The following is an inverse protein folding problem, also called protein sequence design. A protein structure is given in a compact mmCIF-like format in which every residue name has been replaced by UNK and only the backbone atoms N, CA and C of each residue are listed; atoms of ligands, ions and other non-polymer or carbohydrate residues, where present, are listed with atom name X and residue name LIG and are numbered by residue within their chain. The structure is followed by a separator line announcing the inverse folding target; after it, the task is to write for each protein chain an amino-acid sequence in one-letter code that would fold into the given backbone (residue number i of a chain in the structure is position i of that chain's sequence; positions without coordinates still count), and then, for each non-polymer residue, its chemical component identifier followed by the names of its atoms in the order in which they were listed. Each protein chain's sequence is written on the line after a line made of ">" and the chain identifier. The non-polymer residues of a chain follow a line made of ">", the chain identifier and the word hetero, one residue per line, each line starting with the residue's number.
data_IF_444947339625
#
_entry.id   IF_444947339625
#
_cell.length_a   1.000
_cell.length_b   1.000
_cell.length_c   1.000
_cell.angle_alpha   90.00
_cell.angle_beta   90.00
_cell.angle_gamma   90.00
#
_symmetry.space_group_name_H-M   'P 1'
#
loop_
_entity.id
_entity.type
_entity.pdbx_description
1 polymer ?
#
# COMPACT_ATOMS: atom_id res chain seq x y z
N UNK A 1 17.94 -24.04 26.36
CA UNK A 1 18.07 -25.59 26.75
C UNK A 1 19.04 -25.65 25.32
N UNK A 2 20.55 -26.21 25.43
CA UNK A 2 21.34 -26.55 24.53
C UNK A 2 21.14 -27.87 23.90
N UNK A 3 21.11 -27.85 22.76
CA UNK A 3 20.83 -28.86 21.81
C UNK A 3 22.55 -29.64 21.56
N UNK A 4 22.76 -31.16 21.88
CA UNK A 4 23.62 -31.57 21.32
C UNK A 4 22.69 -32.86 20.01
N UNK A 5 23.60 -32.55 19.11
CA UNK A 5 23.22 -33.18 17.85
C UNK A 5 24.46 -34.78 17.85
N UNK A 6 23.23 -35.69 17.01
CA UNK A 6 23.68 -37.20 16.90
C UNK A 6 22.89 -37.52 15.64
N UNK A 7 23.84 -38.10 14.84
CA UNK A 7 23.41 -38.73 13.59
C UNK A 7 23.14 -39.94 13.08
N UNK A 8 22.20 -40.50 12.41
CA UNK A 8 22.71 -41.67 11.58
C UNK A 8 21.24 -41.69 10.88
N UNK A 9 20.90 -41.54 9.43
CA UNK A 9 21.12 -42.69 8.49
C UNK A 9 19.85 -43.49 8.55
N UNK A 10 19.07 -43.26 7.19
CA UNK A 10 19.20 -44.30 6.45
C UNK A 10 18.54 -43.32 5.20
N UNK A 11 19.04 -43.33 3.76
CA UNK A 11 19.10 -43.36 2.63
C UNK A 11 18.04 -44.06 1.95
N UNK A 12 16.71 -43.43 0.93
CA UNK A 12 16.25 -44.16 0.45
C UNK A 12 16.28 -43.06 -0.96
N UNK A 13 16.96 -43.34 -2.30
CA UNK A 13 17.24 -43.45 -3.46
C UNK A 13 15.64 -43.54 -4.27
N UNK A 14 14.89 -42.40 -4.87
CA UNK A 14 13.49 -42.52 -5.40
C UNK A 14 14.06 -41.47 -6.89
N UNK A 15 14.53 -41.69 -7.79
CA UNK A 15 14.78 -41.02 -8.72
C UNK A 15 13.51 -40.07 -9.20
N UNK A 16 14.13 -38.59 -9.67
CA UNK A 16 13.41 -37.98 -10.17
C UNK A 16 13.02 -38.34 -12.25
N UNK A 17 11.91 -38.44 -12.04
CA UNK A 17 11.71 -38.23 -13.66
C UNK A 17 10.69 -37.15 -14.68
N UNK A 18 11.01 -36.55 -15.12
CA UNK A 18 10.94 -34.83 -15.32
C UNK A 18 9.53 -35.08 -16.45
N UNK A 19 8.20 -35.15 -16.45
CA UNK A 19 7.13 -34.27 -16.72
C UNK A 19 6.25 -34.03 -15.78
N UNK A 20 6.37 -32.70 -15.76
CA UNK A 20 5.29 -31.73 -15.10
C UNK A 20 3.89 -32.18 -15.74
N UNK A 21 3.13 -32.44 -14.54
CA UNK A 21 1.87 -31.93 -14.66
C UNK A 21 0.90 -31.63 -13.01
N UNK A 22 1.73 -30.51 -12.78
CA UNK A 22 0.80 -30.06 -11.72
C UNK A 22 -0.99 -29.55 -12.08
N UNK A 23 -1.51 -30.43 -11.90
CA UNK A 23 -3.08 -30.40 -11.76
C UNK A 23 -3.58 -29.46 -10.55
N UNK A 24 -3.87 -27.76 -11.11
CA UNK A 24 -4.98 -27.33 -10.32
C UNK A 24 -5.95 -26.86 -10.97
N UNK A 25 -7.09 -26.18 -10.64
CA UNK A 25 -8.39 -26.56 -9.48
C UNK A 25 -9.27 -26.75 -9.67
N UNK A 26 -9.68 -27.24 -8.28
CA UNK A 26 -11.49 -26.81 -8.13
C UNK A 26 -11.56 -26.83 -6.72
N UNK A 27 -12.07 -25.32 -6.22
CA UNK A 27 -12.65 -25.24 -5.49
C UNK A 27 -12.33 -24.04 -4.33
N UNK A 28 -11.81 -23.52 -4.12
CA UNK A 28 -11.72 -22.76 -3.21
C UNK A 28 -10.64 -21.59 -3.02
N UNK A 29 -11.10 -20.34 -2.94
CA UNK A 29 -10.25 -19.38 -3.42
C UNK A 29 -9.46 -19.02 -2.17
N UNK A 30 -7.81 -19.03 -2.81
CA UNK A 30 -6.98 -18.23 -2.37
C UNK A 30 -6.59 -16.99 -2.72
N UNK A 31 -5.93 -16.43 -1.61
CA UNK A 31 -5.60 -14.95 -1.72
C UNK A 31 -4.92 -14.96 -3.11
N UNK A 32 -4.74 -13.75 -3.50
CA UNK A 32 -3.89 -13.38 -4.98
C UNK A 32 -2.31 -13.49 -4.81
N UNK A 33 -1.94 -13.47 -3.49
CA UNK A 33 -0.18 -12.87 -3.49
C UNK A 33 -0.29 -14.66 -3.01
N UNK A 34 -0.69 -15.61 -2.78
CA UNK A 34 -0.13 -17.06 -2.61
C UNK A 34 0.46 -17.69 -3.64
N UNK A 35 1.46 -18.07 -3.71
CA UNK A 35 2.12 -18.75 -4.86
C UNK A 35 2.69 -19.91 -4.37
N UNK A 36 2.73 -20.11 -2.37
CA UNK A 36 2.90 -21.94 -2.60
C UNK A 36 2.44 -21.93 -1.00
N UNK A 37 2.60 -22.49 -0.53
CA UNK A 37 2.02 -23.37 1.33
C UNK A 37 2.74 -22.89 2.20
N UNK A 38 2.94 -21.62 3.08
CA UNK A 38 3.52 -21.53 4.00
C UNK A 38 3.19 -22.25 5.27
N UNK A 39 4.53 -22.26 5.74
CA UNK A 39 4.11 -23.18 6.91
C UNK A 39 4.07 -22.58 8.14
N UNK A 40 3.49 -22.95 9.21
CA UNK A 40 2.74 -22.31 10.34
C UNK A 40 4.18 -21.97 11.46
N UNK A 41 4.69 -21.09 10.77
CA UNK A 41 6.21 -20.44 11.34
C UNK A 41 6.91 -19.07 11.29
N UNK A 42 7.35 -18.80 11.96
CA UNK A 42 7.70 -17.06 11.77
C UNK A 42 8.40 -17.38 10.21
N UNK A 43 9.20 -18.42 9.78
CA UNK A 43 10.01 -18.50 8.46
C UNK A 43 8.61 -18.02 7.44
N UNK A 44 7.63 -19.31 7.69
CA UNK A 44 6.67 -19.30 6.64
C UNK A 44 5.71 -17.83 6.86
N UNK A 45 5.39 -16.92 8.05
CA UNK A 45 4.82 -15.93 7.81
C UNK A 45 5.98 -14.71 7.04
N UNK A 46 7.53 -14.91 6.89
CA UNK A 46 8.26 -14.08 6.39
C UNK A 46 7.90 -13.89 4.82
N UNK A 47 7.59 -15.56 3.95
CA UNK A 47 7.65 -15.71 3.03
C UNK A 47 6.11 -14.94 2.56
N UNK A 48 5.31 -15.54 2.94
CA UNK A 48 4.09 -15.06 2.73
C UNK A 48 4.42 -13.17 2.70
N UNK A 49 4.73 -12.47 3.73
CA UNK A 49 5.18 -11.16 3.53
C UNK A 49 5.21 -10.77 2.48
N UNK A 50 6.70 -11.35 2.36
CA UNK A 50 7.29 -11.31 0.96
C UNK A 50 6.71 -11.40 -0.71
N UNK A 51 5.77 -12.48 -0.69
CA UNK A 51 4.75 -12.69 -1.36
C UNK A 51 3.56 -11.36 -1.41
N UNK A 52 3.37 -11.32 -0.45
CA UNK A 52 2.12 -10.03 -0.43
C UNK A 52 2.46 -8.72 -0.42
N UNK A 53 4.10 -8.55 -0.46
CA UNK A 53 4.54 -7.00 -0.41
C UNK A 53 4.47 -7.16 -2.03
N UNK A 54 5.65 -8.16 -2.89
CA UNK A 54 5.82 -7.98 -4.31
C UNK A 54 4.31 -8.13 -4.63
N UNK A 55 3.17 -8.63 -4.35
CA UNK A 55 2.15 -8.56 -5.19
C UNK A 55 1.67 -7.10 -4.77
N UNK A 56 1.79 -6.65 -3.79
CA UNK A 56 1.08 -5.00 -3.80
C UNK A 56 1.92 -3.79 -4.30
N UNK A 57 3.22 -4.22 -4.49
CA UNK A 57 4.02 -3.13 -5.04
C UNK A 57 3.58 -2.68 -6.19
N UNK A 58 3.24 -1.51 -6.47
CA UNK A 58 3.10 -1.37 -8.58
C UNK A 58 4.42 -1.83 -9.30
N UNK A 59 3.33 -2.05 -10.06
CA UNK A 59 4.28 -2.33 -11.53
C UNK A 59 5.12 -1.51 -12.56
N UNK A 60 5.77 -1.25 -12.64
CA UNK A 60 6.61 0.09 -14.00
C UNK A 60 5.23 0.38 -14.43
N UNK A 61 4.34 -0.98 -15.65
CA UNK A 61 3.34 0.38 -15.99
C UNK A 61 2.11 0.91 -15.42
N UNK A 62 1.99 0.53 -14.14
CA UNK A 62 0.90 0.96 -13.54
C UNK A 62 1.25 2.85 -13.02
N UNK A 63 2.81 2.81 -12.62
CA UNK A 63 3.24 4.00 -12.72
C UNK A 63 3.14 4.60 -13.89
N UNK A 64 3.47 4.22 -14.85
CA UNK A 64 3.59 5.09 -16.63
C UNK A 64 1.82 5.23 -16.89
N UNK A 65 0.90 4.34 -16.47
CA UNK A 65 -0.69 4.55 -16.82
C UNK A 65 -0.54 5.96 -15.65
N UNK A 66 -0.50 6.19 -14.18
CA UNK A 66 -0.50 7.24 -13.55
C UNK A 66 -0.10 8.51 -13.76
N UNK A 67 1.08 8.08 -14.67
CA UNK A 67 1.91 9.45 -15.26
C UNK A 67 1.14 10.31 -16.32
N UNK A 68 0.69 9.29 -17.26
CA UNK A 68 -0.27 9.33 -18.29
C UNK A 68 -1.36 10.26 -17.96
N UNK A 69 -2.08 9.84 -17.01
CA UNK A 69 -3.38 10.43 -16.38
C UNK A 69 -2.78 12.03 -15.97
N UNK A 70 -1.78 11.61 -15.11
CA UNK A 70 -1.32 13.36 -14.91
C UNK A 70 -1.32 14.26 -15.82
N UNK A 71 -0.02 13.93 -17.04
CA UNK A 71 0.05 14.70 -18.18
C UNK A 71 -0.90 15.15 -18.79
N UNK A 72 -2.35 13.92 -18.84
CA UNK A 72 -3.29 14.38 -19.74
C UNK A 72 -3.95 15.97 -18.58
N UNK A 73 -4.48 15.62 -17.39
CA UNK A 73 -4.55 16.73 -16.34
C UNK A 73 -3.95 18.30 -16.41
N UNK A 74 -2.95 17.54 -16.32
CA UNK A 74 -1.62 18.68 -16.28
C UNK A 74 -1.90 19.63 -17.40
N UNK A 75 -2.28 19.06 -19.04
CA UNK A 75 -2.97 20.29 -19.77
C UNK A 75 -3.86 20.85 -19.56
N UNK A 76 -5.01 20.27 -19.22
CA UNK A 76 -6.07 20.93 -18.94
C UNK A 76 -6.00 21.97 -17.90
N UNK A 77 -5.29 21.53 -16.79
CA UNK A 77 -4.81 23.00 -15.76
C UNK A 77 -4.11 24.15 -16.27
N UNK A 78 -3.07 23.83 -17.30
CA UNK A 78 -3.02 25.23 -17.98
C UNK A 78 -3.19 25.46 -18.80
N UNK A 79 -4.19 25.27 -19.24
CA UNK A 79 -5.19 25.89 -20.13
C UNK A 79 -5.91 27.08 -19.34
N UNK A 80 -6.25 26.93 -18.15
CA UNK A 80 -7.06 27.47 -17.38
C UNK A 80 -5.89 28.04 -16.74
N UNK A 81 -4.75 27.63 -16.00
CA UNK A 81 -4.16 27.93 -15.39
C UNK A 81 -2.61 28.41 -15.97
N UNK A 82 -2.37 29.21 -16.53
CA UNK A 82 -1.11 29.30 -17.66
C UNK A 82 0.36 29.58 -17.03
N UNK A 83 0.02 29.99 -15.66
CA UNK A 83 1.40 30.35 -15.03
C UNK A 83 1.55 29.50 -13.52
N UNK A 84 0.62 28.60 -13.76
CA UNK A 84 1.00 27.52 -12.73
C UNK A 84 1.93 26.41 -12.85
N UNK A 85 2.86 26.23 -11.78
CA UNK A 85 3.42 25.13 -11.65
C UNK A 85 2.48 23.87 -10.64
N UNK A 86 2.17 22.64 -11.64
CA UNK A 86 1.91 21.57 -11.89
C UNK A 86 2.26 20.62 -11.50
N UNK A 87 2.56 20.00 -10.67
CA UNK A 87 3.78 18.85 -10.19
C UNK A 87 2.45 17.38 -9.14
N UNK A 88 3.57 16.53 -9.48
CA UNK A 88 2.46 15.67 -8.59
C UNK A 88 2.92 15.28 -7.09
N UNK A 89 1.94 15.48 -6.43
CA UNK A 89 2.77 14.93 -4.94
C UNK A 89 2.53 13.58 -4.16
N UNK A 90 2.92 13.74 -2.88
CA UNK A 90 2.06 12.55 -2.17
C UNK A 90 2.49 11.28 -2.53
N UNK A 91 1.89 9.84 -2.86
CA UNK A 91 2.07 8.73 -2.62
C UNK A 91 2.58 7.85 -4.35
N UNK A 92 2.52 8.96 -5.19
CA UNK A 92 2.85 9.07 -6.55
C UNK A 92 4.16 9.46 -6.78
N UNK A 93 4.76 10.98 -6.34
CA UNK A 93 5.85 10.94 -6.07
C UNK A 93 6.52 10.32 -5.33
N UNK A 94 6.66 10.16 -4.18
CA UNK A 94 7.07 9.07 -2.95
C UNK A 94 7.43 7.84 -3.64
N UNK A 95 6.65 7.01 -4.47
CA UNK A 95 6.73 5.70 -5.16
C UNK A 95 6.16 4.78 -3.76
N UNK A 96 5.33 5.48 -3.49
CA UNK A 96 4.63 4.58 -2.04
C UNK A 96 2.67 4.63 -2.01
N UNK A 97 2.38 4.94 -3.64
CA UNK A 97 1.17 4.07 -4.21
C UNK A 97 1.15 2.81 -4.09
N UNK A 98 -0.46 1.88 -3.47
CA UNK A 98 -0.86 1.45 -3.40
C UNK A 98 -1.92 1.05 -4.88
N UNK A 99 -1.67 0.20 -5.67
CA UNK A 99 -2.76 0.03 -7.23
C UNK A 99 -3.88 0.66 -7.60
N UNK A 100 -4.88 0.88 -5.82
CA UNK A 100 -5.82 1.65 -5.63
C UNK A 100 -5.36 2.86 -5.56
N UNK A 101 -4.59 3.51 -4.92
CA UNK A 101 -4.20 5.14 -4.52
C UNK A 101 -4.48 5.80 -5.87
N UNK A 102 -5.17 7.05 -5.51
CA UNK A 102 -5.34 8.00 -5.69
C UNK A 102 -3.96 8.77 -7.02
N UNK A 103 -4.29 9.87 -7.42
CA UNK A 103 -3.45 11.04 -7.78
C UNK A 103 -3.39 12.45 -7.08
N UNK A 104 -2.26 12.38 -6.79
CA UNK A 104 -2.47 13.88 -5.93
C UNK A 104 -1.62 14.90 -7.12
N UNK A 105 -2.29 16.07 -6.73
CA UNK A 105 -1.81 17.22 -8.02
C UNK A 105 -2.01 18.46 -7.32
N UNK A 106 -1.05 18.55 -6.99
CA UNK A 106 -0.64 20.23 -6.99
C UNK A 106 -0.27 21.13 -7.54
N UNK A 107 -1.04 22.60 -7.55
CA UNK A 107 -1.51 23.56 -8.90
C UNK A 107 -1.23 24.65 -7.53
N UNK A 108 0.36 24.78 -8.19
CA UNK A 108 0.90 26.49 -7.36
C UNK A 108 0.76 27.58 -8.62
N UNK A 109 0.17 28.68 -8.01
CA UNK A 109 -0.28 30.12 -8.59
C UNK A 109 -0.86 30.87 -7.82
N UNK A 110 -0.20 32.04 -7.73
CA UNK A 110 -0.25 33.48 -6.53
C UNK A 110 -1.02 34.03 -7.02
N UNK A 111 -1.95 33.88 -8.43
CA UNK A 111 -2.51 34.71 -8.84
C UNK A 111 -4.33 34.06 -9.11
N UNK A 112 -4.37 33.24 -8.26
CA UNK A 112 -5.26 32.59 -8.26
C UNK A 112 -6.80 33.39 -7.48
N UNK A 113 -7.91 33.49 -8.71
CA UNK A 113 -9.20 33.88 -8.39
C UNK A 113 -10.16 33.43 -6.56
N UNK A 114 -11.14 34.07 -6.32
CA UNK A 114 -11.26 33.13 -5.42
C UNK A 114 -12.29 31.93 -6.12
N UNK A 115 -12.53 31.75 -6.86
CA UNK A 115 -13.55 30.77 -7.24
C UNK A 115 -12.64 29.40 -8.19
N UNK A 116 -11.31 29.82 -7.63
CA UNK A 116 -10.45 29.14 -8.29
C UNK A 116 -10.95 27.56 -8.30
N UNK A 117 -11.68 26.86 -7.53
CA UNK A 117 -12.26 25.15 -7.05
C UNK A 117 -12.80 25.12 -8.65
N UNK A 118 -14.10 26.36 -8.00
CA UNK A 118 -15.15 25.90 -8.94
C UNK A 118 -15.11 26.05 -10.46
N UNK A 119 -14.07 26.95 -10.67
CA UNK A 119 -13.12 26.90 -12.40
C UNK A 119 -12.73 25.82 -12.92
N UNK A 120 -11.75 25.53 -11.27
CA UNK A 120 -10.92 24.09 -11.85
C UNK A 120 -12.30 22.63 -12.64
N UNK A 121 -13.55 22.77 -11.29
CA UNK A 121 -14.31 21.30 -11.74
C UNK A 121 -15.34 21.88 -12.97
N UNK A 122 -15.14 23.21 -13.38
CA UNK A 122 -16.15 23.38 -14.38
C UNK A 122 -15.28 22.96 -15.59
N UNK A 123 -13.83 23.38 -16.34
CA UNK A 123 -12.77 23.33 -16.74
C UNK A 123 -12.91 21.37 -16.88
N UNK A 124 -12.59 21.06 -15.68
CA UNK A 124 -12.70 19.57 -15.65
C UNK A 124 -13.47 18.58 -16.40
N UNK A 125 -14.84 19.24 -16.33
CA UNK A 125 -16.17 19.04 -16.68
C UNK A 125 -16.12 19.32 -17.98
N UNK A 126 -15.57 20.52 -19.04
CA UNK A 126 -16.04 20.69 -20.50
C UNK A 126 -15.01 20.20 -21.08
N UNK A 127 -13.97 19.48 -20.46
CA UNK A 127 -12.42 18.46 -21.12
C UNK A 127 -13.27 17.14 -21.39
N UNK A 128 -13.86 16.43 -20.95
CA UNK A 128 -14.70 15.48 -20.97
C UNK A 128 -13.93 14.23 -20.65
N UNK A 129 -13.08 14.44 -19.97
CA UNK A 129 -11.74 13.37 -19.42
C UNK A 129 -12.07 12.53 -17.97
N UNK A 130 -13.37 13.74 -17.00
CA UNK A 130 -13.73 13.52 -15.67
C UNK A 130 -15.07 13.08 -15.46
N UNK A 131 -14.90 12.13 -14.33
CA UNK A 131 -16.32 11.82 -14.22
C UNK A 131 -16.33 12.23 -12.49
N UNK A 132 -17.71 11.97 -11.87
CA UNK A 132 -17.73 12.36 -10.45
C UNK A 132 -16.85 13.82 -9.86
N UNK A 133 -16.81 14.96 -10.26
CA UNK A 133 -16.10 15.76 -9.77
C UNK A 133 -17.02 16.40 -8.08
N UNK A 134 -16.12 16.63 -7.56
CA UNK A 134 -16.41 17.11 -6.27
C UNK A 134 -15.87 18.25 -5.52
N UNK A 135 -16.26 19.02 -5.16
CA UNK A 135 -15.64 20.29 -4.71
C UNK A 135 -15.66 19.84 -2.97
N UNK A 136 -14.16 20.42 -2.38
CA UNK A 136 -14.31 20.10 -0.96
C UNK A 136 -13.69 21.11 -0.67
N UNK A 137 -14.15 22.51 -0.29
CA UNK A 137 -13.74 23.65 0.42
C UNK A 137 -13.68 24.13 1.82
N UNK A 138 -14.64 22.96 2.49
CA UNK A 138 -15.08 23.33 4.34
C UNK A 138 -13.69 22.25 4.63
N UNK A 139 -12.43 21.34 4.08
CA UNK A 139 -11.60 20.87 4.60
C UNK A 139 -10.11 21.78 4.61
N UNK A 140 -9.46 21.54 6.30
CA UNK A 140 -8.07 22.68 5.90
C UNK A 140 -7.54 22.37 4.71
N UNK A 141 -7.67 21.59 3.51
CA UNK A 141 -7.08 21.67 2.80
C UNK A 141 -8.18 21.57 1.47
N UNK A 142 -8.52 22.92 1.10
CA UNK A 142 -9.68 22.87 0.21
C UNK A 142 -8.90 21.81 -1.34
N UNK A 143 -10.08 21.03 -2.21
CA UNK A 143 -9.63 20.05 -3.35
C UNK A 143 -10.30 19.91 -4.07
N UNK A 144 -10.56 20.14 -5.39
CA UNK A 144 -11.26 19.10 -5.95
C UNK A 144 -10.93 17.83 -6.63
N UNK A 145 -12.09 16.77 -6.18
CA UNK A 145 -11.45 15.27 -6.07
C UNK A 145 -12.35 15.30 -7.68
N UNK A 146 -11.86 13.88 -8.20
CA UNK A 146 -12.08 13.79 -9.60
C UNK A 146 -12.35 12.37 -10.05
N UNK A 147 -12.70 11.66 -10.92
CA UNK A 147 -12.02 10.27 -11.34
C UNK A 147 -11.93 10.23 -13.06
N UNK A 148 -10.65 9.93 -13.15
CA UNK A 148 -10.64 9.43 -14.75
C UNK A 148 -11.20 9.25 -15.48
N UNK A 149 -12.23 9.55 -16.80
CA UNK A 149 -13.12 8.69 -16.87
C UNK A 149 -12.85 7.32 -18.16
N UNK A 150 -11.50 7.18 -18.40
CA UNK A 150 -10.57 6.07 -19.24
C UNK A 150 -10.04 5.03 -18.60
N UNK A 151 -9.77 5.69 -17.07
CA UNK A 151 -8.45 4.97 -16.16
C UNK A 151 -9.03 4.31 -15.46
N UNK A 152 -10.73 4.83 -14.54
CA UNK A 152 -11.05 4.59 -13.26
C UNK A 152 -10.16 5.08 -11.80
N UNK A 153 -9.02 6.31 -12.64
CA UNK A 153 -8.10 6.50 -11.57
C UNK A 153 -8.79 7.74 -10.91
N UNK A 154 -8.74 7.62 -9.23
CA UNK A 154 -8.97 8.65 -8.23
C UNK A 154 -8.10 9.81 -8.59
N UNK A 155 -8.26 11.04 -8.34
CA UNK A 155 -7.51 12.37 -8.38
C UNK A 155 -7.97 13.17 -7.48
N UNK A 156 -6.78 14.08 -6.72
CA UNK A 156 -7.35 14.90 -5.31
C UNK A 156 -6.26 15.93 -6.12
N UNK A 157 -7.01 17.38 -6.67
CA UNK A 157 -6.48 18.83 -6.71
C UNK A 157 -6.40 19.65 -5.48
N UNK A 158 -5.25 19.86 -5.46
CA UNK A 158 -4.87 20.81 -4.46
C UNK A 158 -4.07 22.15 -4.70
N UNK A 159 -4.41 23.03 -4.64
CA UNK A 159 -3.81 24.44 -4.60
C UNK A 159 -2.76 25.17 -3.30
N UNK A 160 -1.59 25.43 -3.99
CA UNK A 160 -0.71 25.78 -3.04
C UNK A 160 -0.02 25.44 -1.74
N UNK A 161 -0.58 24.15 -1.42
CA UNK A 161 0.17 23.59 -0.40
C UNK A 161 1.92 22.72 -0.67
N UNK A 162 2.54 23.78 -0.57
CA UNK A 162 4.21 23.72 -0.94
C UNK A 162 4.63 22.58 -0.32
N UNK A 163 4.05 22.47 1.41
CA UNK A 163 4.34 21.46 2.08
C UNK A 163 4.64 19.94 1.92
N UNK A 164 3.88 19.41 0.73
CA UNK A 164 3.13 18.04 0.13
C UNK A 164 4.63 17.50 -0.35
N UNK A 165 5.62 18.88 -0.81
CA UNK A 165 7.02 18.33 -2.25
C UNK A 165 7.64 17.97 -0.79
N UNK A 166 7.98 18.69 0.24
CA UNK A 166 9.18 18.85 1.00
C UNK A 166 9.01 17.40 1.81
N UNK A 167 7.75 16.96 2.42
CA UNK A 167 7.23 15.86 3.08
C UNK A 167 7.78 14.61 1.80
N UNK A 168 7.21 14.87 0.51
CA UNK A 168 8.19 13.46 -0.38
C UNK A 168 9.62 13.11 -0.14
N UNK A 169 10.48 14.35 0.02
CA UNK A 169 11.83 14.59 -0.30
C UNK A 169 12.59 13.72 0.61
N UNK A 170 11.93 14.07 2.17
CA UNK A 170 11.84 13.79 3.46
C UNK A 170 11.50 11.95 3.36
N UNK A 171 10.74 12.01 3.25
CA UNK A 171 10.21 10.40 2.55
C UNK A 171 11.34 9.51 2.12
N UNK A 172 12.12 10.29 0.77
CA UNK A 172 12.58 9.70 0.02
C UNK A 172 14.44 9.29 1.05
N UNK A 173 14.80 10.29 1.51
CA UNK A 173 15.82 10.36 2.42
C UNK A 173 15.67 9.10 3.65
N UNK A 174 14.51 9.01 4.07
CA UNK A 174 14.20 8.20 4.99
C UNK A 174 13.78 6.50 4.53
N UNK A 175 13.46 6.55 3.18
CA UNK A 175 13.37 5.20 2.60
C UNK A 175 14.84 4.85 1.97
N UNK A 176 16.01 5.46 1.45
CA UNK A 176 17.13 5.53 1.54
C UNK A 176 17.75 4.85 3.09
N UNK A 177 17.92 6.08 4.07
CA UNK A 177 18.61 5.42 5.46
C UNK A 177 17.67 3.86 6.08
N UNK A 178 16.15 3.78 5.59
CA UNK A 178 16.21 2.85 6.25
C UNK A 178 14.85 1.88 4.91
N UNK A 179 15.62 0.73 4.25
CA UNK A 179 15.13 0.14 3.48
C UNK A 179 13.69 -0.85 3.51
N UNK A 180 13.78 -1.12 4.58
CA UNK A 180 12.74 -1.84 5.65
C UNK A 180 10.89 -0.88 5.32
N UNK A 181 11.61 0.80 5.19
CA UNK A 181 10.45 1.47 5.33
C UNK A 181 8.94 1.06 4.16
N UNK A 182 9.80 0.94 2.91
CA UNK A 182 8.98 0.66 1.92
C UNK A 182 8.15 -0.37 1.61
N UNK A 183 8.33 -1.97 2.36
CA UNK A 183 7.71 -2.52 2.54
C UNK A 183 6.51 -2.76 3.46
N UNK A 184 6.74 -2.30 4.95
CA UNK A 184 6.11 -2.04 5.53
C UNK A 184 4.83 -1.16 5.13
N UNK A 185 5.07 0.59 4.81
CA UNK A 185 3.95 1.04 4.05
C UNK A 185 3.56 0.34 3.43
N UNK A 186 3.31 -0.62 2.36
CA UNK A 186 2.72 -1.29 1.33
C UNK A 186 1.68 -2.38 2.25
N UNK A 187 2.11 -3.33 2.64
CA UNK A 187 1.38 -4.05 3.45
C UNK A 187 0.59 -3.36 5.13
N UNK A 188 1.23 -2.11 5.64
CA UNK A 188 0.38 -1.50 6.59
C UNK A 188 -0.35 -0.82 6.01
N UNK A 189 -0.15 -0.04 5.15
CA UNK A 189 -1.16 0.75 4.15
C UNK A 189 -2.28 -0.27 3.80
N UNK A 190 -1.97 -1.20 2.78
CA UNK A 190 -3.18 -1.97 2.54
C UNK A 190 -3.64 -2.50 4.14
N UNK A 191 -3.33 -2.80 5.08
CA UNK A 191 -4.08 -2.86 6.26
C UNK A 191 -5.30 -2.23 6.39
N UNK A 192 -4.95 -0.89 6.42
CA UNK A 192 -5.87 -0.07 6.94
C UNK A 192 -6.78 0.66 5.84
N UNK A 193 -6.54 0.67 4.65
CA UNK A 193 -7.63 0.57 3.40
C UNK A 193 -8.99 -0.37 3.22
N UNK A 194 -8.44 -1.69 3.95
CA UNK A 194 -9.15 -3.20 3.81
C UNK A 194 -10.14 -2.29 4.56
N UNK A 195 -9.81 -1.67 5.72
CA UNK A 195 -10.69 -1.35 6.99
C UNK A 195 -11.56 -0.37 7.08
N UNK A 196 -11.34 0.86 5.95
CA UNK A 196 -11.66 1.72 5.90
C UNK A 196 -11.15 2.98 7.01
N UNK A 197 -9.88 2.53 7.61
CA UNK A 197 -9.02 3.02 8.78
C UNK A 197 -7.74 4.15 7.76
N UNK A 198 -8.20 4.45 6.93
CA UNK A 198 -6.66 5.00 6.34
C UNK A 198 -7.58 6.58 5.60
N UNK A 199 -8.79 6.59 6.39
CA UNK A 199 -9.07 8.31 5.80
C UNK A 199 -9.21 9.26 7.33
N UNK A 200 -9.34 10.36 6.79
CA UNK A 200 -8.93 11.44 7.71
C UNK A 200 -10.09 12.15 8.69
N UNK A 201 -10.77 12.16 7.20
CA UNK A 201 -12.17 12.50 7.44
C UNK A 201 -13.20 11.84 8.39
N UNK A 202 -12.73 10.53 8.13
CA UNK A 202 -13.81 9.39 9.18
C UNK A 202 -12.48 9.21 11.04
N UNK A 203 -11.70 10.14 10.78
CA UNK A 203 -10.95 10.00 11.80
C UNK A 203 -9.54 8.93 11.94
N UNK A 204 -9.79 8.29 10.46
CA UNK A 204 -8.70 7.37 10.38
C UNK A 204 -7.35 7.98 10.70
N UNK A 205 -6.16 7.17 10.16
CA UNK A 205 -5.12 7.48 10.35
C UNK A 205 -4.62 7.83 8.40
N UNK A 206 -4.05 9.00 8.62
CA UNK A 206 -3.24 9.54 7.53
C UNK A 206 -2.33 8.74 6.68
N UNK A 207 -2.28 8.84 5.03
CA UNK A 207 -0.70 8.24 4.58
C UNK A 207 0.39 8.62 5.37
N UNK A 208 0.43 9.75 5.76
CA UNK A 208 1.96 10.41 5.76
C UNK A 208 2.04 10.37 7.52
N UNK A 209 0.91 10.38 8.45
CA UNK A 209 0.81 9.81 9.71
C UNK A 209 1.35 8.08 9.82
N UNK A 210 1.12 7.08 9.13
CA UNK A 210 1.05 5.97 9.11
C UNK A 210 2.57 5.92 8.50
N UNK A 211 3.22 7.08 7.49
CA UNK A 211 4.88 6.60 7.26
C UNK A 211 5.71 7.00 8.44
N UNK A 212 5.06 7.85 9.21
CA UNK A 212 5.88 8.61 10.34
C UNK A 212 5.98 7.77 11.63
N UNK A 213 4.70 6.95 11.74
CA UNK A 213 5.03 5.64 12.27
C UNK A 213 5.80 4.22 12.39
N UNK A 214 5.67 4.31 10.90
CA UNK A 214 7.23 3.47 10.78
C UNK A 214 8.48 3.98 10.73
N UNK A 215 8.69 5.00 10.14
CA UNK A 215 10.09 5.61 10.41
C UNK A 215 10.03 5.44 12.07
N UNK A 216 9.40 5.93 12.73
CA UNK A 216 9.85 6.01 14.57
C UNK A 216 10.07 4.63 15.08
N UNK A 217 8.98 3.59 14.22
CA UNK A 217 9.40 1.76 14.74
C UNK A 217 10.53 1.27 14.53
N UNK A 218 10.68 1.75 13.16
CA UNK A 218 12.22 1.53 12.61
C UNK A 218 13.24 2.36 13.32
N UNK A 219 13.42 3.23 13.27
CA UNK A 219 14.21 4.38 14.38
C UNK A 219 14.52 4.05 15.97
N UNK A 220 13.24 3.70 16.71
CA UNK A 220 13.72 3.23 18.39
C UNK A 220 12.27 2.26 18.60
N UNK A 221 11.23 2.12 18.01
CA UNK A 221 10.23 1.62 18.25
C UNK A 221 10.53 0.10 18.71
N UNK A 222 11.45 -0.55 18.02
CA UNK A 222 11.44 -1.70 17.78
C UNK A 222 12.50 -2.73 19.20
N UNK A 223 13.22 -1.57 19.87
CA UNK A 223 14.56 -1.58 20.08
C UNK A 223 15.62 -2.52 19.50
N UNK A 224 15.50 -3.16 18.23
CA UNK A 224 16.47 -2.92 16.80
C UNK A 224 16.95 -2.04 16.17
N UNK A 225 18.55 -2.23 15.84
CA UNK A 225 18.92 -1.25 14.71
C UNK A 225 18.47 -2.06 13.29
N UNK A 226 17.72 -1.07 12.87
CA UNK A 226 17.07 -1.48 10.97
C UNK A 226 17.57 -0.48 9.95
N UNK A 227 18.69 0.57 10.47
CA UNK A 227 19.41 1.48 9.61
C UNK A 227 20.21 0.70 8.85
N UNK A 228 19.74 0.51 7.24
CA UNK A 228 20.07 0.20 6.11
C UNK A 228 20.07 -0.91 5.82
N UNK A 229 19.46 -1.69 6.58
CA UNK A 229 18.91 -3.21 6.70
C UNK A 229 17.89 -3.27 5.70
N UNK A 230 18.47 -4.22 4.95
CA UNK A 230 16.87 -4.97 3.69
C UNK A 230 16.54 -6.14 4.43
N UNK A 231 14.91 -6.24 3.19
CA UNK A 231 14.47 -7.88 3.26
C UNK A 231 15.00 -8.70 3.47
N UNK A 232 16.16 -8.95 3.17
CA UNK A 232 17.56 -9.70 3.78
C UNK A 232 17.83 -10.08 4.26
N UNK A 233 18.44 -9.32 5.39
CA UNK A 233 18.56 -9.25 6.67
C UNK A 233 17.85 -9.50 7.54
N UNK A 234 16.59 -9.35 7.69
CA UNK A 234 16.00 -9.73 8.93
C UNK A 234 14.28 -10.66 8.40
N UNK A 235 13.99 -10.76 9.57
CA UNK A 235 12.44 -11.89 8.97
C UNK A 235 11.12 -10.81 9.04
N UNK A 236 10.46 -10.27 8.33
CA UNK A 236 9.98 -9.59 7.73
C UNK A 236 8.62 -10.00 8.25
N UNK A 237 7.73 -11.11 9.23
CA UNK A 237 6.83 -11.79 9.77
C UNK A 237 7.21 -10.72 10.67
N UNK A 238 8.10 -11.20 11.74
CA UNK A 238 8.44 -10.68 13.00
C UNK A 238 8.76 -9.35 13.23
N UNK A 239 9.38 -8.16 11.95
CA UNK A 239 9.01 -7.32 12.06
C UNK A 239 7.65 -6.64 12.01
N UNK A 240 7.29 -7.04 11.21
CA UNK A 240 5.50 -6.85 11.60
C UNK A 240 4.88 -7.27 12.75
N UNK A 241 5.13 -8.36 13.22
CA UNK A 241 4.34 -8.47 14.38
C UNK A 241 4.96 -7.72 15.68
N UNK A 242 6.46 -6.79 15.97
CA UNK A 242 6.98 -6.41 16.55
C UNK A 242 5.98 -4.85 16.29
N UNK A 243 5.76 -4.40 14.72
CA UNK A 243 5.37 -2.98 15.05
C UNK A 243 3.17 -3.21 15.30
N UNK A 244 2.78 -4.16 15.63
CA UNK A 244 1.34 -3.90 15.57
C UNK A 244 1.81 -4.56 17.17
N UNK A 245 2.94 -4.89 17.77
CA UNK A 245 2.79 -4.49 19.50
C UNK A 245 2.98 -3.95 20.01
N UNK A 246 4.44 -3.06 18.90
CA UNK A 246 4.69 -2.04 20.07
C UNK A 246 3.49 -0.85 19.56
N UNK A 247 2.75 -0.60 18.51
CA UNK A 247 1.72 0.45 18.40
C UNK A 247 0.04 -0.01 18.62
N UNK A 248 -0.33 -1.31 19.26
CA UNK A 248 -1.23 -1.85 19.68
C UNK A 248 -1.41 -1.90 21.08
N UNK A 249 -0.28 -2.36 21.66
CA UNK A 249 0.18 -2.84 23.07
C UNK A 249 0.72 -2.09 24.00
N UNK A 250 1.91 -1.70 23.47
CA UNK A 250 2.75 -1.33 24.24
C UNK A 250 2.93 0.31 24.19
N UNK A 251 2.52 1.23 23.22
CA UNK A 251 2.86 2.74 23.47
C UNK A 251 1.70 3.43 23.77
N UNK A 252 2.29 4.43 24.88
CA UNK A 252 1.46 5.21 25.96
C UNK A 252 0.78 6.31 25.13
N UNK A 253 0.18 6.31 24.03
CA UNK A 253 -0.76 7.06 23.82
C UNK A 253 -1.60 8.41 24.68
N UNK A 254 -1.67 8.08 25.86
CA UNK A 254 -2.18 8.96 26.85
C UNK A 254 -0.97 10.04 27.26
N UNK A 255 0.19 9.61 27.46
CA UNK A 255 1.30 10.07 28.56
C UNK A 255 2.13 11.03 27.30
N UNK A 256 2.66 9.89 25.96
CA UNK A 256 3.32 10.43 25.26
C UNK A 256 3.52 10.65 23.64
N UNK A 257 4.12 11.53 23.32
CA UNK A 257 4.16 12.01 21.69
C UNK A 257 5.29 11.21 21.09
N UNK A 258 5.11 11.04 19.55
CA UNK A 258 6.05 10.66 18.86
C UNK A 258 6.92 11.57 17.85
N UNK A 259 8.14 11.97 18.26
CA UNK A 259 9.08 12.83 17.47
C UNK A 259 10.16 11.61 16.49
N UNK A 260 10.13 12.55 15.53
CA UNK A 260 10.77 11.74 14.17
C UNK A 260 12.53 12.26 14.23
N UNK A 261 12.47 13.38 14.64
CA UNK A 261 13.33 14.01 14.77
C UNK A 261 14.85 13.54 16.02
N UNK A 262 16.18 13.72 15.23
CA UNK A 262 17.12 13.03 15.41
C UNK A 262 17.28 11.61 15.92
N UNK A 263 16.71 10.93 15.16
CA UNK A 263 16.58 9.77 15.44
C UNK A 263 15.38 8.97 16.20
N UNK A 264 14.73 9.53 16.25
CA UNK A 264 13.17 9.40 17.17
C UNK A 264 13.18 9.67 18.44
N UNK A 265 12.21 9.86 19.43
CA UNK A 265 12.19 10.44 20.87
C UNK A 265 10.38 10.23 21.01
N UNK A 266 10.55 10.33 22.44
CA UNK A 266 8.86 10.10 23.41
C UNK A 266 8.81 10.72 24.27
N UNK A 267 8.72 12.27 23.76
CA UNK A 267 8.30 13.51 24.59
C UNK A 267 7.00 13.32 25.29
N UNK A 268 6.83 13.87 26.74
CA UNK A 268 5.50 13.93 27.07
C UNK A 268 4.84 14.85 26.31
N UNK A 269 3.85 14.00 25.98
CA UNK A 269 1.95 15.00 25.14
C UNK A 269 2.19 15.85 25.66
N UNK A 270 1.94 16.05 26.71
CA UNK A 270 1.85 17.75 27.60
C UNK A 270 2.63 18.94 27.05
N UNK A 271 4.09 18.50 27.00
CA UNK A 271 4.34 19.40 26.63
C UNK A 271 5.46 19.73 25.01
N UNK A 272 4.86 18.88 24.53
CA UNK A 272 4.83 18.50 22.83
C UNK A 272 3.37 19.62 22.67
N UNK A 273 2.61 19.34 23.19
CA UNK A 273 1.16 20.00 22.64
C UNK A 273 1.11 21.86 23.56
N UNK A 274 2.15 21.68 24.36
CA UNK A 274 1.92 23.39 24.25
C UNK A 274 3.17 24.13 23.24
N UNK A 275 3.89 23.75 22.12
CA UNK A 275 4.39 24.08 21.06
C UNK A 275 3.66 24.37 20.41
N UNK A 276 2.87 22.90 19.71
CA UNK A 276 1.71 22.80 19.07
C UNK A 276 0.65 24.32 18.50
N UNK A 277 0.52 24.13 17.26
CA UNK A 277 -0.17 25.32 17.09
C UNK A 277 -1.91 25.06 16.98
N UNK A 278 -2.17 23.78 17.36
CA UNK A 278 -3.55 23.30 17.36
C UNK A 278 -3.83 22.41 18.77
N UNK A 279 -4.71 22.18 19.26
CA UNK A 279 -5.20 21.68 20.58
C UNK A 279 -5.90 20.32 19.86
N UNK A 280 -5.14 19.44 19.86
CA UNK A 280 -6.13 18.31 19.25
C UNK A 280 -6.47 17.46 20.47
N UNK A 281 -7.60 17.18 20.46
CA UNK A 281 -8.63 15.82 21.29
C UNK A 281 -8.28 14.35 20.76
N UNK A 282 -7.44 14.29 19.92
CA UNK A 282 -7.03 12.77 19.47
C UNK A 282 -6.07 12.18 20.48
N UNK A 283 -5.74 11.11 20.57
CA UNK A 283 -4.92 10.44 21.37
C UNK A 283 -3.68 10.34 20.97
N UNK A 284 -3.42 10.41 19.73
CA UNK A 284 -2.07 10.14 18.51
C UNK A 284 -1.73 11.81 18.64
N UNK A 285 -0.70 11.68 19.06
CA UNK A 285 0.28 13.12 18.54
C UNK A 285 1.44 12.66 18.36
N UNK A 286 1.67 13.28 16.52
CA UNK A 286 3.08 13.41 15.99
C UNK A 286 3.82 14.62 15.67
N UNK A 287 4.88 14.72 16.21
CA UNK A 287 5.70 16.07 15.54
C UNK A 287 6.01 15.80 14.26
N UNK A 288 5.49 16.81 13.56
CA UNK A 288 5.68 16.88 11.65
C UNK A 288 7.49 17.17 12.12
N UNK A 289 8.08 16.65 11.41
CA UNK A 289 9.98 16.45 11.41
C UNK A 289 10.22 17.72 10.44
N UNK A 290 9.39 18.78 9.59
CA UNK A 290 9.18 18.99 8.40
C UNK A 290 8.56 21.12 9.26
N UNK A 291 7.67 20.65 10.31
CA UNK A 291 6.91 21.78 10.92
C UNK A 291 6.67 21.17 12.84
N UNK A 292 7.58 21.64 13.56
CA UNK A 292 7.61 21.13 14.55
C UNK A 292 6.35 21.61 15.72
N UNK A 293 5.38 22.75 15.23
CA UNK A 293 4.32 23.66 15.37
C UNK A 293 2.57 22.46 15.30
N UNK A 294 3.08 21.48 14.07
CA UNK A 294 2.20 20.91 13.12
C UNK A 294 2.13 19.44 13.89
N UNK A 295 0.57 19.03 14.78
CA UNK A 295 0.82 17.67 15.47
C UNK A 295 -0.04 16.64 14.03
N UNK A 296 0.62 16.02 13.34
CA UNK A 296 0.13 15.08 12.20
C UNK A 296 -0.89 14.42 12.52
N UNK A 297 -1.04 13.67 13.92
CA UNK A 297 -1.76 13.08 14.38
C UNK A 297 -3.08 13.98 14.52
N UNK A 298 -3.65 14.77 14.96
CA UNK A 298 -4.39 15.50 15.04
C UNK A 298 -5.82 15.51 14.53
N UNK A 299 -5.69 14.94 13.22
CA UNK A 299 -6.76 14.46 11.99
C UNK A 299 -7.41 13.12 12.71
N UNK A 300 -6.69 12.14 13.23
CA UNK A 300 -6.86 10.96 13.67
C UNK A 300 -7.68 10.88 14.81
N UNK A 301 -9.25 11.30 15.20
CA UNK A 301 -10.06 11.71 16.34
C UNK A 301 -10.22 10.06 16.73
N UNK A 302 -10.28 9.35 15.62
CA UNK A 302 -10.68 7.99 15.84
C UNK A 302 -9.56 6.92 15.88
N UNK A 303 -8.36 7.19 16.46
CA UNK A 303 -7.18 6.65 16.06
C UNK A 303 -7.37 5.32 17.41
N UNK A 304 -8.49 5.50 18.22
CA UNK A 304 -8.02 4.00 18.32
C UNK A 304 -8.90 2.83 18.16
N UNK A 305 -9.76 2.98 17.09
CA UNK A 305 -9.94 2.11 15.59
C UNK A 305 -8.82 1.37 15.10
N UNK A 306 -8.01 2.48 14.83
CA UNK A 306 -6.28 1.70 14.44
C UNK A 306 -6.00 1.07 15.33
N UNK A 307 -5.46 1.53 16.73
CA UNK A 307 -4.60 0.96 17.88
C UNK A 307 -5.57 -0.39 17.69
N UNK A 308 -6.82 -0.90 18.52
CA UNK A 308 -7.56 -1.83 18.42
C UNK A 308 -7.21 -2.79 16.78
N UNK A 309 -7.53 -2.09 15.72
CA UNK A 309 -6.91 -3.30 14.44
C UNK A 309 -5.53 -3.74 14.66
N UNK A 310 -4.24 -2.77 14.99
CA UNK A 310 -3.21 -3.21 15.10
C UNK A 310 -3.13 -4.96 16.43
N UNK A 311 -3.98 -4.33 17.41
CA UNK A 311 -4.07 -4.81 18.44
C UNK A 311 -4.40 -6.38 18.24
N UNK A 312 -5.69 -6.42 17.49
CA UNK A 312 -6.48 -7.88 17.04
C UNK A 312 -5.56 -8.29 15.72
N UNK A 313 -4.68 -7.64 15.44
CA UNK A 313 -3.79 -8.47 14.16
C UNK A 313 -2.61 -9.30 15.07
N UNK A 314 -2.19 -8.70 15.56
CA UNK A 314 -1.11 -9.37 16.57
C UNK A 314 -2.15 -10.46 17.18
N UNK A 315 -2.65 -10.66 18.06
CA UNK A 315 -3.40 -11.85 18.22
C UNK A 315 -4.23 -12.94 17.43
N UNK A 316 -4.49 -12.40 16.90
CA UNK A 316 -4.88 -13.13 15.55
C UNK A 316 -3.81 -13.95 14.91
N UNK A 317 -2.69 -13.21 14.65
CA UNK A 317 -1.35 -14.19 14.02
C UNK A 317 -0.43 -14.71 15.01
N UNK A 318 -0.58 -14.08 16.08
CA UNK A 318 0.31 -14.76 17.52
C UNK A 318 -0.53 -16.11 17.96
N UNK A 319 -1.69 -16.36 17.96
CA UNK A 319 -2.61 -17.31 18.38
C UNK A 319 -2.16 -18.58 17.45
N UNK A 320 -1.98 -18.30 16.06
CA UNK A 320 -1.68 -19.51 15.25
C UNK A 320 -0.57 -19.85 16.05
N UNK A 321 0.51 -19.47 16.48
CA UNK A 321 1.65 -20.14 16.51
C UNK A 321 1.81 -20.74 17.66
N UNK A 322 0.41 -20.32 18.99
CA UNK A 322 0.88 -20.83 20.52
C UNK A 322 -0.40 -22.23 20.18
N UNK A 323 -1.66 -22.33 19.41
CA UNK A 323 -2.35 -23.11 18.95
C UNK A 323 -1.63 -24.44 18.45
N UNK A 324 -0.46 -24.14 17.79
CA UNK A 324 0.27 -25.52 16.83
C UNK A 324 0.59 -26.60 17.83
N UNK A 325 0.50 -26.65 19.24
CA UNK A 325 0.52 -27.96 20.38
C UNK A 325 -0.20 -28.56 20.77
N UNK A 326 -1.41 -28.41 20.63
CA UNK A 326 -2.42 -29.20 21.61
C UNK A 326 -4.20 -29.71 20.65
N UNK A 327 -4.32 -28.63 19.55
CA UNK A 327 -5.50 -28.97 19.39
C UNK A 327 -5.26 -28.29 17.67
N UNK A 328 -4.65 -29.35 17.12
CA UNK A 328 -4.00 -29.60 15.43
C UNK A 328 -5.50 -29.86 14.53
N UNK A 329 -6.36 -30.23 15.56
CA UNK A 329 -7.29 -31.55 14.45
C UNK A 329 -8.34 -30.58 13.93
N UNK A 330 -8.72 -29.67 14.43
CA UNK A 330 -10.12 -28.92 13.95
C UNK A 330 -9.63 -27.30 13.43
N UNK A 331 -8.75 -26.77 13.86
CA UNK A 331 -8.80 -25.48 12.58
C UNK A 331 -7.98 -25.55 11.86
N UNK A 332 -6.98 -26.78 11.82
CA UNK A 332 -6.22 -27.42 10.41
C UNK A 332 -6.95 -27.51 9.18
N UNK A 333 -8.24 -27.83 9.32
CA UNK A 333 -9.23 -28.53 8.58
C UNK A 333 -9.81 -26.90 7.54
N UNK A 334 -9.57 -26.03 8.28
CA UNK A 334 -10.04 -24.47 7.99
C UNK A 334 -9.35 -23.84 7.51
N UNK A 335 -8.07 -23.78 7.75
CA UNK A 335 -6.89 -22.98 7.18
C UNK A 335 -6.69 -23.42 5.92
N UNK A 336 -6.35 -22.36 5.20
CA UNK A 336 -6.30 -22.51 3.79
C UNK A 336 -5.09 -22.17 3.57
N UNK A 337 -3.77 -22.33 4.33
CA UNK A 337 -2.57 -22.57 3.80
C UNK A 337 -1.75 -20.87 3.59
N UNK A 338 -2.85 -19.66 4.47
CA UNK A 338 -2.55 -18.25 4.65
C UNK A 338 -2.61 -17.64 6.03
N UNK A 339 -1.19 -17.40 6.98
CA UNK A 339 -1.25 -16.63 7.77
C UNK A 339 -1.84 -15.35 7.57
N UNK A 340 -1.44 -14.82 6.86
CA UNK A 340 -1.93 -12.84 6.36
C UNK A 340 -3.08 -13.10 6.00
N UNK A 341 -3.47 -13.82 4.84
CA UNK A 341 -5.51 -13.82 5.07
C UNK A 341 -6.27 -13.77 6.20
N UNK A 342 -6.03 -14.41 7.47
CA UNK A 342 -5.94 -14.16 8.51
C UNK A 342 -6.75 -12.70 9.10
N UNK A 343 -5.56 -12.06 8.68
CA UNK A 343 -5.96 -10.10 9.07
C UNK A 343 -5.68 -9.55 7.96
N UNK A 344 -5.97 -9.70 6.46
CA UNK A 344 -5.72 -9.27 5.45
C UNK A 344 -6.69 -9.78 4.98
N UNK A 345 -7.93 -9.33 4.28
CA UNK A 345 -8.55 -9.42 3.28
C UNK A 345 -9.05 -8.78 2.12
N UNK A 346 -8.44 -8.87 0.66
CA UNK A 346 -8.40 -7.99 -0.39
C UNK A 346 -9.52 -8.08 -0.92
N UNK A 347 -10.41 -7.02 -1.13
CA UNK A 347 -11.84 -7.04 -2.10
C UNK A 347 -11.13 -7.92 -3.35
N UNK A 348 -12.59 -8.22 -3.76
CA UNK A 348 -13.27 -8.74 -5.29
C UNK A 348 -12.45 -7.75 -5.80
N UNK A 349 -13.16 -6.55 -5.21
CA UNK A 349 -12.77 -5.40 -6.71
C UNK A 349 -11.31 -4.88 -6.74
N UNK A 350 -10.47 -5.18 -5.91
CA UNK A 350 -9.40 -4.62 -5.99
C UNK A 350 -8.23 -5.27 -6.70
N UNK A 351 -8.98 -6.96 -6.98
CA UNK A 351 -8.37 -7.80 -7.65
C UNK A 351 -8.59 -7.66 -9.21
N UNK A 352 -10.18 -7.63 -9.31
CA UNK A 352 -10.63 -7.23 -10.70
C UNK A 352 -10.19 -5.95 -11.18
N UNK A 353 -9.55 -5.14 -10.85
CA UNK A 353 -9.08 -3.93 -11.07
C UNK A 353 -7.47 -3.64 -11.32
N UNK A 354 -7.43 -4.81 -10.73
CA UNK A 354 -5.24 -5.21 -11.03
C UNK A 354 -5.48 -6.71 -11.89
N UNK A 355 -6.36 -7.41 -12.34
CA UNK A 355 -6.56 -8.48 -13.51
C UNK A 355 -6.93 -7.45 -14.98
N UNK A 356 -8.12 -6.35 -14.63
CA UNK A 356 -8.92 -5.68 -15.87
C UNK A 356 -7.44 -4.95 -15.96
N UNK A 357 -6.89 -4.20 -15.45
CA UNK A 357 -5.75 -3.03 -15.62
C UNK A 357 -4.36 -4.29 -16.10
N UNK A 358 -4.15 -5.61 -16.23
CA UNK A 358 -3.20 -6.58 -16.62
C UNK A 358 -4.00 -7.06 -18.01
N UNK A 359 -5.39 -7.05 -18.40
CA UNK A 359 -6.45 -7.83 -19.18
C UNK A 359 -5.88 -6.41 -20.39
N UNK A 360 -6.87 -5.54 -20.37
CA UNK A 360 -6.94 -4.46 -20.96
C UNK A 360 -4.82 -4.52 -22.23
N UNK A 361 -3.97 -4.81 -21.01
CA UNK A 361 -2.58 -4.44 -21.68
C UNK A 361 -2.28 -5.82 -22.36
N UNK A 362 -2.92 -7.11 -22.06
CA UNK A 362 -2.73 -8.13 -22.66
C UNK A 362 -3.64 -8.56 -23.86
N UNK A 363 -4.46 -7.99 -23.87
CA UNK A 363 -5.77 -8.22 -25.15
C UNK A 363 -5.51 -6.79 -26.01
N UNK A 364 -4.78 -5.98 -26.13
CA UNK A 364 -4.51 -5.06 -26.70
C UNK A 364 -2.84 -5.42 -27.80
N UNK A 365 -3.40 -6.13 -29.21
CA UNK A 365 -3.55 -4.83 -30.04
C UNK A 365 -4.36 -3.55 -29.68
N UNK A 366 -3.50 -2.63 -29.37
CA UNK A 366 -3.76 -1.37 -28.50
C UNK A 366 -4.95 -0.58 -29.52
N UNK A 367 -6.05 -0.25 -28.88
CA UNK A 367 -6.85 0.27 -29.73
C UNK A 367 -5.98 1.48 -30.43
N UNK A 368 -6.30 2.28 -30.88
CA UNK A 368 -5.80 2.88 -31.53
C UNK A 368 -5.31 4.05 -30.67
N UNK A 369 -6.04 4.41 -29.62
CA UNK A 369 -5.85 5.46 -28.32
C UNK A 369 -5.14 5.31 -27.63
N UNK A 370 -4.52 4.26 -27.36
CA UNK A 370 -3.69 4.13 -26.55
C UNK A 370 -1.73 3.92 -27.27
N UNK A 371 -2.43 3.74 -28.41
CA UNK A 371 -0.55 4.13 -28.83
C UNK A 371 0.15 4.80 -28.83
N UNK A 372 -0.20 6.37 -28.71
CA UNK A 372 0.29 7.70 -28.75
C UNK A 372 0.68 7.64 -27.40
N UNK A 373 0.13 6.91 -25.95
CA UNK A 373 0.38 6.95 -24.82
C UNK A 373 1.74 6.45 -24.13
N UNK A 374 2.22 5.22 -25.08
CA UNK A 374 3.65 4.59 -24.64
C UNK A 374 4.41 5.10 -25.41
N UNK A 375 6.01 5.53 -24.60
CA UNK A 375 6.44 5.85 -25.41
C UNK A 375 7.15 4.73 -26.03
N UNK A 376 8.23 5.31 -27.18
CA UNK A 376 8.21 4.00 -28.57
C UNK A 376 9.32 3.32 -28.17
N UNK A 377 10.05 3.93 -26.76
CA UNK A 377 11.39 3.08 -25.83
C UNK A 377 10.87 1.59 -25.48
N UNK A 378 9.41 1.54 -25.25
CA UNK A 378 8.28 0.76 -24.59
C UNK A 378 7.83 -0.40 -25.44
N UNK A 379 7.76 0.06 -26.90
CA UNK A 379 7.25 -0.63 -27.79
C UNK A 379 7.68 -1.89 -28.59
N UNK A 380 9.74 -2.08 -27.97
CA UNK A 380 10.22 -2.85 -28.43
C UNK A 380 10.29 -4.12 -28.15
N UNK A 381 9.95 -5.16 -28.37
CA UNK A 381 10.01 -6.30 -27.96
C UNK A 381 11.66 -7.00 -27.36
N UNK A 382 12.09 -6.25 -28.00
CA UNK A 382 13.79 -6.84 -27.59
C UNK A 382 14.26 -6.01 -26.78
N UNK A 383 13.73 -5.00 -26.21
CA UNK A 383 14.39 -5.10 -24.84
C UNK A 383 13.61 -5.30 -23.34
N UNK A 384 13.16 -6.73 -23.41
CA UNK A 384 12.44 -7.01 -22.32
C UNK A 384 13.48 -8.24 -21.66
N UNK A 385 14.91 -8.98 -22.25
CA UNK A 385 15.23 -9.80 -21.91
C UNK A 385 15.40 -10.54 -20.47
N UNK A 386 15.53 -9.06 -19.15
CA UNK A 386 16.43 -9.38 -17.88
C UNK A 386 14.89 -9.05 -16.90
N UNK A 387 13.98 -8.63 -17.50
CA UNK A 387 12.44 -7.98 -16.14
C UNK A 387 11.89 -9.37 -16.09
N UNK A 388 11.19 -10.44 -16.69
CA UNK A 388 10.54 -11.42 -16.86
C UNK A 388 11.36 -13.03 -16.07
N UNK A 389 12.33 -12.91 -15.86
CA UNK A 389 12.97 -14.25 -15.42
C UNK A 389 12.15 -14.69 -14.18
N UNK A 390 11.56 -14.18 -13.14
CA UNK A 390 11.25 -14.79 -11.89
C UNK A 390 10.24 -14.91 -11.58
N UNK A 391 8.49 -14.38 -12.51
CA UNK A 391 7.18 -14.69 -12.16
C UNK A 391 6.35 -14.55 -13.48
N UNK A 392 5.90 -16.15 -13.66
CA UNK A 392 5.15 -16.82 -14.78
C UNK A 392 3.80 -15.86 -14.26
N UNK A 393 2.73 -15.43 -15.23
CA UNK A 393 1.61 -14.73 -15.44
C UNK A 393 0.51 -15.90 -15.37
N UNK A 394 -0.73 -15.60 -14.45
CA UNK A 394 -1.30 -16.76 -13.78
C UNK A 394 -2.03 -16.98 -15.38
N UNK A 395 -1.77 -17.97 -15.99
CA UNK A 395 -2.86 -18.64 -17.55
C UNK A 395 -4.42 -18.66 -17.44
N UNK A 396 -5.18 -17.39 -17.54
CA UNK A 396 -6.44 -17.60 -17.24
C UNK A 396 -6.69 -18.46 -18.84
N UNK A 397 -7.28 -19.42 -19.03
CA UNK A 397 -7.82 -19.53 -20.27
C UNK A 397 -9.52 -19.72 -20.08
N UNK A 398 -10.60 -19.03 -20.46
CA UNK A 398 -11.57 -19.26 -20.41
C UNK A 398 -12.20 -19.63 -21.35
N UNK A 399 -13.05 -21.15 -21.50
CA UNK A 399 -13.71 -21.47 -22.68
C UNK A 399 -14.66 -22.42 -21.69
N UNK A 400 -16.08 -21.71 -21.85
CA UNK A 400 -16.79 -22.26 -20.99
C UNK A 400 -17.43 -22.96 -22.68
N UNK A 401 -17.80 -23.55 -22.58
CA UNK A 401 -18.74 -24.38 -23.90
C UNK A 401 -19.80 -25.37 -22.86
N UNK A 402 -21.00 -24.60 -22.42
CA UNK A 402 -21.96 -25.86 -22.45
C UNK A 402 -22.21 -26.66 -23.18
N UNK A 403 -22.42 -28.04 -22.89
CA UNK A 403 -23.28 -28.73 -24.07
C UNK A 403 -24.18 -30.05 -23.25
N UNK A 404 -25.25 -29.46 -23.18
CA UNK A 404 -26.20 -30.60 -22.26
C UNK A 404 -26.02 -31.85 -22.59
N UNK A 405 -26.86 -32.52 -22.08
CA UNK A 405 -26.62 -34.08 -22.07
C UNK A 405 -28.18 -34.80 -22.75
N UNK A 406 -28.26 -34.20 -23.88
CA UNK A 406 -29.42 -34.93 -24.57
C UNK A 406 -29.11 -34.89 -26.33
N UNK A 407 -28.27 -35.76 -26.57
CA UNK A 407 -28.33 -36.46 -28.22
C UNK A 407 -27.42 -37.77 -27.94
N UNK A 408 -27.97 -38.83 -28.47
CA UNK A 408 -27.93 -39.75 -29.02
C UNK A 408 -26.20 -40.18 -29.44
N UNK A 409 -26.24 -41.58 -28.87
CA UNK A 409 -26.08 -42.86 -29.46
C UNK A 409 -26.11 -44.05 -28.31
#
# INVERSE_FOLDING_TARGET
>A
MKFRCSSDEESALFCVSPSCSVQWPQDSLFPPWCKRQYDVSLEGLHEEFLDLYYWLKPWPLERVLRFSVFNRIKTVLLKLWPNAKIRPFGSLHTGLFLPTSDIDVLVEDSTLPADYLEKTAAELRNSGMAENIIVVDTASVPIVKMVDKDTEIFLDISFNTAQGLKAADYINEMRTAYPLLEPLVFILKQFLVERNLNQTFTGGLSSYGLVLLIINFLQIGSSDDYREKTINDVNMGLVLLKFFQFYGQEFNYVKLAIRIADGGSYPLQEELRRQMSRVSGSLLCIEDPLQPENDIGHSSHNFMCVRQAFEQALWILSSVFVCSNKNRCKWWNDYKGSLLALVFVISEKHIRYREWLQGRLLSDNAPARLSPLIPPEITSPLNWPHLFASVPPPIIRRQCSYSSPFDLA
#
